data_IF_111936715286
#
_entry.id   IF_111936715286
#
_cell.length_a   1.000
_cell.length_b   1.000
_cell.length_c   1.000
_cell.angle_alpha   90.00
_cell.angle_beta   90.00
_cell.angle_gamma   90.00
#
_symmetry.space_group_name_H-M   'P 1'
#
loop_
_entity.id
_entity.type
_entity.pdbx_description
1 polymer ?
#
# COMPACT_ATOMS: atom_id res chain seq x y z
N UNK A 1 11.81 -28.63 6.89
CA UNK A 1 12.74 -26.92 7.02
C UNK A 1 11.68 -25.87 6.44
N UNK A 2 10.85 -25.38 7.77
CA UNK A 2 9.60 -23.93 6.91
C UNK A 2 10.77 -22.72 6.42
N UNK A 3 9.96 -22.57 6.23
CA UNK A 3 11.28 -20.79 5.09
C UNK A 3 11.54 -19.68 6.65
N UNK A 4 10.45 -20.72 7.75
CA UNK A 4 11.14 -19.76 8.51
C UNK A 4 12.83 -20.02 9.83
N UNK A 5 13.03 -21.23 9.32
CA UNK A 5 14.37 -21.42 9.79
C UNK A 5 15.75 -20.74 8.59
N UNK A 6 14.94 -20.38 7.73
CA UNK A 6 15.97 -19.44 6.56
C UNK A 6 16.36 -18.24 7.04
N UNK A 7 15.46 -17.82 7.83
CA UNK A 7 15.63 -16.12 7.88
C UNK A 7 15.35 -15.94 9.16
N UNK A 8 16.38 -15.46 10.36
CA UNK A 8 15.31 -14.30 11.24
C UNK A 8 14.83 -13.55 10.76
N UNK A 9 13.51 -13.21 10.99
CA UNK A 9 12.54 -12.35 10.58
C UNK A 9 11.84 -11.86 11.11
N UNK A 10 11.94 -12.56 12.95
CA UNK A 10 11.09 -11.33 14.23
C UNK A 10 12.30 -10.72 14.37
N UNK A 11 13.57 -11.32 14.58
CA UNK A 11 14.40 -10.28 15.22
C UNK A 11 15.27 -9.62 14.81
N UNK A 12 15.67 -9.68 13.37
CA UNK A 12 16.68 -9.35 12.20
C UNK A 12 15.73 -8.35 11.33
N UNK A 13 15.45 -8.82 10.20
CA UNK A 13 14.72 -8.18 9.51
C UNK A 13 13.33 -7.33 9.67
N UNK A 14 12.50 -7.80 11.21
CA UNK A 14 11.38 -6.88 10.97
C UNK A 14 11.76 -5.57 11.91
N UNK A 15 12.55 -5.61 12.62
CA UNK A 15 12.99 -4.36 13.48
C UNK A 15 13.54 -2.79 12.49
N UNK A 16 14.46 -3.88 11.20
CA UNK A 16 15.07 -2.98 10.15
C UNK A 16 13.68 -2.49 8.98
N UNK A 17 12.80 -3.28 9.07
CA UNK A 17 11.34 -2.86 7.89
C UNK A 17 10.50 -2.03 9.09
N UNK A 18 10.31 -2.38 9.93
CA UNK A 18 9.52 -1.32 10.97
C UNK A 18 10.61 0.45 11.17
N UNK A 19 11.81 0.04 10.61
CA UNK A 19 12.44 1.49 11.34
C UNK A 19 12.48 2.27 9.81
N UNK A 20 12.41 1.55 8.99
CA UNK A 20 11.68 2.25 7.12
C UNK A 20 10.76 2.55 7.15
N UNK A 21 9.82 2.08 7.64
CA UNK A 21 8.29 2.26 7.66
C UNK A 21 7.93 3.45 8.55
N UNK A 22 8.33 3.35 9.40
CA UNK A 22 8.33 4.45 10.41
C UNK A 22 8.90 5.85 9.90
N UNK A 23 10.06 6.02 9.16
CA UNK A 23 10.71 6.94 8.48
C UNK A 23 9.98 7.09 7.17
N UNK A 24 9.80 6.34 6.55
CA UNK A 24 8.81 7.01 5.53
C UNK A 24 7.23 7.51 5.64
N UNK A 25 6.71 6.86 6.50
CA UNK A 25 5.19 8.18 7.26
C UNK A 25 5.31 8.67 7.56
N UNK A 26 6.13 9.36 8.52
CA UNK A 26 6.42 10.62 9.04
C UNK A 26 7.43 11.36 8.40
N UNK A 27 7.48 11.04 6.79
CA UNK A 27 8.31 12.17 6.05
C UNK A 27 6.75 13.13 5.75
N UNK A 28 7.58 13.98 5.84
CA UNK A 28 6.60 15.68 5.54
C UNK A 28 5.90 16.24 4.67
N UNK A 29 4.51 16.70 4.63
CA UNK A 29 3.47 16.44 3.79
C UNK A 29 3.66 17.23 2.41
N UNK A 30 4.83 17.87 2.28
CA UNK A 30 5.12 18.77 1.21
C UNK A 30 6.13 17.87 0.11
N UNK A 31 6.50 16.53 0.37
CA UNK A 31 7.07 16.04 -0.67
C UNK A 31 5.72 14.81 -1.26
N UNK A 32 5.62 15.06 -3.08
CA UNK A 32 4.51 13.77 -3.48
C UNK A 32 4.35 12.94 -2.40
N UNK A 33 3.34 12.26 -2.23
CA UNK A 33 2.05 11.36 -1.33
C UNK A 33 2.93 9.79 -2.69
N UNK A 34 4.29 9.49 -2.49
CA UNK A 34 5.29 8.65 -2.93
C UNK A 34 4.79 7.20 -2.55
N UNK A 35 3.84 6.15 -2.95
CA UNK A 35 3.88 4.51 -2.72
C UNK A 35 5.74 4.01 -1.84
N UNK A 36 5.55 3.37 -0.38
CA UNK A 36 6.91 2.38 -0.44
C UNK A 36 6.65 0.95 -1.24
N UNK A 37 8.26 1.07 -2.07
CA UNK A 37 7.87 -0.82 -2.19
C UNK A 37 8.61 -1.60 -1.55
N UNK A 38 8.14 -2.58 -0.82
CA UNK A 38 8.63 -4.07 -1.05
C UNK A 38 8.89 -4.86 -1.92
N UNK A 39 10.20 -5.48 -2.12
CA UNK A 39 10.24 -6.21 -2.93
C UNK A 39 11.32 -7.55 -2.79
N UNK A 40 11.06 -8.42 -3.78
CA UNK A 40 11.80 -9.67 -3.56
C UNK A 40 11.68 -10.69 -4.31
N UNK A 41 12.39 -11.74 -4.50
CA UNK A 41 12.31 -12.98 -5.42
C UNK A 41 10.79 -13.29 -4.77
N UNK A 42 10.32 -14.23 -5.60
CA UNK A 42 9.14 -15.17 -5.21
C UNK A 42 9.48 -16.22 -4.05
N UNK A 43 8.46 -16.14 -3.15
CA UNK A 43 9.39 -17.29 -1.96
C UNK A 43 10.13 -16.28 -1.06
N UNK A 44 10.10 -15.58 -0.94
CA UNK A 44 11.45 -14.87 0.03
C UNK A 44 10.85 -14.02 0.72
N UNK A 45 9.18 -14.44 1.84
CA UNK A 45 8.50 -14.50 2.37
C UNK A 45 8.15 -12.51 2.69
N UNK A 46 8.11 -12.02 1.75
CA UNK A 46 7.49 -10.65 1.42
C UNK A 46 5.74 -10.50 2.47
N UNK A 47 4.98 -11.38 2.16
CA UNK A 47 3.90 -11.69 2.63
C UNK A 47 3.91 -11.85 3.87
N UNK A 48 5.03 -12.90 4.45
CA UNK A 48 4.80 -13.08 5.54
C UNK A 48 5.66 -12.49 6.31
N UNK A 49 6.40 -11.38 6.32
CA UNK A 49 7.50 -9.99 6.68
C UNK A 49 6.23 -9.11 7.37
N UNK A 50 4.60 -8.81 5.93
CA UNK A 50 3.84 -8.41 6.55
C UNK A 50 2.83 -8.41 7.45
N UNK A 51 2.28 -10.24 7.60
CA UNK A 51 1.57 -10.41 8.60
C UNK A 51 2.61 -10.79 9.92
N UNK A 52 4.00 -10.71 10.10
CA UNK A 52 4.67 -10.43 11.35
C UNK A 52 4.34 -9.22 11.76
N UNK A 53 4.46 -8.16 10.50
CA UNK A 53 4.43 -6.74 10.67
C UNK A 53 3.24 -6.33 11.38
N UNK A 54 2.07 -6.53 10.77
CA UNK A 54 0.70 -6.05 11.01
C UNK A 54 0.11 -6.82 12.34
N UNK A 55 1.22 -8.33 12.71
CA UNK A 55 0.78 -8.62 14.34
C UNK A 55 1.58 -8.17 15.43
N UNK A 56 2.34 -7.48 15.51
CA UNK A 56 3.58 -7.25 16.41
C UNK A 56 3.56 -5.56 16.69
N UNK A 57 3.07 -4.71 15.03
CA UNK A 57 2.90 -3.63 15.19
C UNK A 57 1.35 -2.66 15.15
N UNK A 58 0.60 -3.08 15.98
CA UNK A 58 -0.87 -2.52 16.03
C UNK A 58 -1.14 -0.97 16.22
N UNK A 59 -0.01 -0.17 15.87
CA UNK A 59 -0.39 1.34 15.72
C UNK A 59 -0.54 1.38 14.15
N UNK A 60 0.00 0.31 12.99
CA UNK A 60 -0.47 0.27 11.83
C UNK A 60 -1.80 -0.46 11.27
N UNK A 61 -2.84 -0.10 10.55
CA UNK A 61 -3.49 -1.10 10.00
C UNK A 61 -3.08 -1.08 8.66
N UNK A 62 -3.28 -2.40 8.62
CA UNK A 62 -2.92 -2.65 6.81
C UNK A 62 -4.34 -3.17 6.33
N UNK A 63 -4.29 -2.41 4.76
CA UNK A 63 -5.55 -3.37 3.82
C UNK A 63 -4.73 -3.88 3.15
N UNK A 64 -4.95 -5.41 2.70
CA UNK A 64 -4.69 -6.05 1.60
C UNK A 64 -5.20 -5.95 0.77
N UNK A 65 -5.07 -5.92 -0.34
CA UNK A 65 -5.52 -6.03 -2.22
C UNK A 65 -4.19 -6.90 -2.97
N UNK A 66 -4.80 -8.29 -2.93
CA UNK A 66 -4.46 -8.98 -3.37
C UNK A 66 -4.82 -8.93 -5.19
N UNK A 67 -3.81 -8.09 -6.17
CA UNK A 67 -4.48 -7.49 -6.99
C UNK A 67 -4.62 -8.15 -8.20
N UNK A 68 -4.10 -9.73 -8.40
CA UNK A 68 -4.31 -10.72 -9.15
C UNK A 68 -5.16 -11.15 -9.47
N UNK A 69 -6.38 -10.99 -7.89
CA UNK A 69 -7.81 -11.17 -7.57
C UNK A 69 -8.61 -10.47 -8.60
N UNK A 70 -8.64 -9.18 -9.09
CA UNK A 70 -9.31 -8.27 -9.39
C UNK A 70 -9.17 -8.16 -11.43
N UNK A 71 -8.04 -8.73 -11.61
CA UNK A 71 -7.63 -8.93 -13.06
C UNK A 71 -8.90 -9.54 -14.02
N UNK A 72 -9.45 -10.39 -13.78
CA UNK A 72 -10.23 -10.88 -14.91
C UNK A 72 -11.67 -10.02 -14.28
N UNK A 73 -12.18 -9.02 -13.98
CA UNK A 73 -13.07 -8.15 -13.26
C UNK A 73 -13.11 -6.90 -14.79
N UNK A 74 -13.84 -6.50 -15.39
CA UNK A 74 -14.31 -5.53 -16.24
C UNK A 74 -13.60 -4.29 -15.29
N UNK A 75 -14.70 -4.07 -14.21
CA UNK A 75 -14.28 -2.77 -13.51
C UNK A 75 -13.82 -2.92 -12.00
N UNK A 76 -12.17 -3.67 -12.24
CA UNK A 76 -11.23 -3.78 -11.48
C UNK A 76 -11.03 -3.12 -10.33
N UNK A 77 -10.41 -1.88 -10.74
CA UNK A 77 -9.99 -0.42 -10.16
C UNK A 77 -10.77 -0.03 -9.26
N UNK A 78 -12.34 0.30 -9.79
CA UNK A 78 -13.55 0.44 -8.72
C UNK A 78 -13.80 -0.74 -7.75
N UNK A 79 -13.28 -1.91 -8.63
CA UNK A 79 -13.73 -2.92 -7.29
C UNK A 79 -12.77 -3.10 -6.73
N UNK A 80 -11.16 -2.63 -7.02
CA UNK A 80 -10.10 -2.60 -5.74
C UNK A 80 -10.48 -0.84 -4.40
N UNK A 81 -11.27 -0.21 -5.19
CA UNK A 81 -11.71 0.61 -4.15
C UNK A 81 -12.83 0.58 -3.48
N UNK A 82 -13.77 -0.32 -3.87
CA UNK A 82 -14.80 -0.37 -3.03
C UNK A 82 -14.55 -1.74 -2.06
N UNK A 83 -13.49 -2.29 -2.18
CA UNK A 83 -12.79 -3.51 -0.88
C UNK A 83 -12.11 -2.50 0.01
N UNK A 84 -11.10 -1.54 -0.18
CA UNK A 84 -10.38 -0.25 0.19
C UNK A 84 -11.68 0.29 1.04
N UNK A 85 -11.99 1.17 0.69
CA UNK A 85 -13.37 1.85 1.24
C UNK A 85 -14.01 1.04 2.13
N UNK A 86 -14.13 0.22 2.36
CA UNK A 86 -14.78 -1.51 2.82
C UNK A 86 -14.08 -1.98 4.10
N UNK A 87 -12.81 -2.23 3.77
CA UNK A 87 -11.81 -2.06 4.68
C UNK A 87 -11.78 -1.00 5.79
N UNK A 88 -11.60 -0.26 5.34
CA UNK A 88 -11.61 1.48 5.73
C UNK A 88 -12.56 1.89 6.97
N UNK A 89 -13.59 1.49 6.55
CA UNK A 89 -14.73 1.49 7.50
C UNK A 89 -15.04 0.70 8.46
N UNK A 90 -14.54 -0.59 8.25
CA UNK A 90 -14.19 -1.81 9.13
C UNK A 90 -13.14 -1.24 10.40
N UNK A 91 -12.31 -0.58 9.87
CA UNK A 91 -11.04 -0.25 10.56
C UNK A 91 -11.40 1.06 11.52
N UNK A 92 -12.29 1.52 10.79
CA UNK A 92 -13.22 3.41 11.80
C UNK A 92 -14.15 3.11 12.76
N UNK A 93 -14.68 1.67 12.31
CA UNK A 93 -16.10 0.99 12.99
C UNK A 93 -16.85 2.03 12.56
N UNK A 94 -16.86 2.59 11.79
CA UNK A 94 -18.09 3.47 11.01
C UNK A 94 -19.05 2.66 10.61
N UNK A 95 -20.34 3.12 10.94
CA UNK A 95 -22.16 2.68 11.32
C UNK A 95 -22.85 3.47 10.16
N UNK A 96 -22.73 2.82 8.97
CA UNK A 96 -23.79 3.39 8.29
C UNK A 96 -24.48 2.65 7.30
N UNK A 97 -25.86 3.43 7.53
CA UNK A 97 -27.11 2.56 6.35
C UNK A 97 -26.22 2.52 5.55
N UNK A 98 -27.54 1.46 4.44
CA UNK A 98 -26.89 0.94 3.63
C UNK A 98 -25.55 1.26 2.91
N UNK A 99 -24.65 0.63 3.88
CA UNK A 99 -23.14 0.68 3.77
C UNK A 99 -22.65 0.42 2.66
N UNK A 100 -22.99 -1.07 1.85
CA UNK A 100 -22.76 -1.36 0.29
C UNK A 100 -22.64 -0.09 -0.83
N UNK A 101 -24.00 0.51 -0.76
CA UNK A 101 -24.30 1.46 -1.83
C UNK A 101 -23.36 2.94 -1.81
N UNK A 102 -23.33 3.47 -0.30
CA UNK A 102 -22.45 4.18 -0.37
C UNK A 102 -21.37 4.05 -1.00
N UNK A 103 -20.60 3.33 -0.41
CA UNK A 103 -19.21 2.35 -0.53
C UNK A 103 -19.55 2.22 -2.46
N UNK A 104 -19.81 2.03 -3.41
CA UNK A 104 -20.10 1.50 -4.50
C UNK A 104 -19.95 2.88 -4.67
N UNK A 105 -21.03 3.82 -4.73
CA UNK A 105 -20.83 5.12 -5.16
C UNK A 105 -19.68 6.26 -4.72
N UNK A 106 -19.24 6.06 -3.43
CA UNK A 106 -17.98 6.87 -3.30
C UNK A 106 -16.67 6.14 -4.26
N UNK A 107 -16.51 4.62 -4.61
CA UNK A 107 -15.28 3.95 -5.29
C UNK A 107 -15.82 4.25 -6.56
N UNK A 108 -16.59 4.58 -7.01
CA UNK A 108 -16.81 5.19 -8.29
C UNK A 108 -16.73 7.01 -9.09
N UNK A 109 -17.38 7.42 -7.67
CA UNK A 109 -16.92 8.72 -7.52
C UNK A 109 -15.26 9.23 -7.66
N UNK A 110 -14.32 8.53 -6.83
CA UNK A 110 -12.99 8.97 -6.45
C UNK A 110 -12.58 8.32 -8.09
N UNK A 111 -13.07 6.99 -8.59
CA UNK A 111 -12.20 6.76 -9.98
C UNK A 111 -12.19 7.89 -10.48
N UNK A 112 -13.63 7.87 -11.06
CA UNK A 112 -13.96 8.76 -12.50
C UNK A 112 -13.90 10.12 -12.49
N UNK A 113 -13.44 11.02 -11.09
CA UNK A 113 -13.44 12.40 -10.50
C UNK A 113 -12.12 12.57 -10.56
N UNK A 114 -11.14 11.37 -9.69
CA UNK A 114 -10.10 11.53 -9.35
C UNK A 114 -9.97 12.64 -8.06
N UNK A 115 -11.11 12.37 -7.18
CA UNK A 115 -11.45 13.20 -5.88
C UNK A 115 -10.52 12.64 -5.09
N UNK A 116 -10.10 13.23 -4.21
CA UNK A 116 -9.68 12.80 -2.76
C UNK A 116 -10.42 12.31 -2.32
N UNK A 117 -10.42 11.50 -1.15
CA UNK A 117 -11.34 10.82 -0.27
C UNK A 117 -11.15 11.20 0.90
N UNK A 118 -9.98 12.84 0.88
CA UNK A 118 -9.76 13.20 2.23
C UNK A 118 -9.96 14.74 2.24
N UNK A 119 -9.03 15.00 1.32
CA UNK A 119 -9.28 16.79 0.70
C UNK A 119 -9.88 17.54 0.05
N UNK A 120 -11.77 16.48 -0.41
CA UNK A 120 -12.77 17.03 -0.80
C UNK A 120 -13.34 17.74 -0.32
N UNK A 121 -13.45 18.38 1.18
CA UNK A 121 -13.47 19.11 2.06
C UNK A 121 -12.51 20.22 2.85
N UNK A 122 -11.90 20.45 2.12
CA UNK A 122 -10.90 21.88 2.35
C UNK A 122 -11.11 22.66 1.89
N UNK A 123 -12.19 23.36 1.50
CA UNK A 123 -12.19 24.72 0.76
C UNK A 123 -13.33 25.69 1.72
N UNK A 124 -12.44 26.18 2.88
CA UNK A 124 -12.97 27.43 3.83
C UNK A 124 -12.65 28.57 2.69
N UNK A 125 -13.81 29.09 2.55
CA UNK A 125 -13.66 30.58 2.24
C UNK A 125 -14.51 31.29 2.57
N UNK A 126 -14.78 32.45 3.06
CA UNK A 126 -15.87 32.87 4.26
C UNK A 126 -17.14 32.96 3.00
N UNK A 127 -18.71 32.11 3.00
CA UNK A 127 -19.57 31.96 2.59
C UNK A 127 -20.10 31.25 1.14
N UNK A 128 -19.34 31.13 1.24
CA UNK A 128 -19.45 29.97 0.20
C UNK A 128 -19.05 28.43 0.33
N UNK A 129 -20.24 27.44 -0.09
CA UNK A 129 -19.60 25.76 -0.30
C UNK A 129 -19.72 25.89 -1.34
N UNK A 130 -18.75 26.00 -2.19
CA UNK A 130 -18.18 25.26 -3.64
C UNK A 130 -17.82 24.09 -3.75
N UNK A 131 -19.20 23.26 -4.31
CA UNK A 131 -18.52 22.30 -5.21
C UNK A 131 -17.60 22.94 -5.93
N UNK A 132 -16.26 22.49 -6.42
CA UNK A 132 -15.78 22.69 -7.57
C UNK A 132 -16.12 21.55 -8.88
N UNK A 133 -17.00 21.83 -9.41
CA UNK A 133 -17.77 21.11 -10.42
C UNK A 133 -16.98 19.61 -10.36
N UNK A 134 -18.22 19.16 -9.56
CA UNK A 134 -17.83 17.52 -9.33
C UNK A 134 -18.06 16.95 -10.71
N UNK A 135 -16.90 16.33 -11.56
CA UNK A 135 -17.24 15.87 -12.44
C UNK A 135 -18.55 14.76 -12.32
N UNK A 136 -19.66 15.43 -13.71
CA UNK A 136 -20.75 15.54 -13.26
C UNK A 136 -20.70 13.79 -13.53
N UNK A 137 -20.67 12.92 -12.35
CA UNK A 137 -22.18 12.05 -11.85
C UNK A 137 -23.36 11.95 -12.44
N UNK A 138 -23.91 11.70 -12.64
CA UNK A 138 -25.74 12.22 -12.86
C UNK A 138 -26.18 11.77 -10.95
N UNK A 139 -25.82 12.13 -10.55
CA UNK A 139 -26.03 12.51 -9.12
C UNK A 139 -27.33 13.41 -8.53
N UNK A 140 -28.20 12.59 -8.23
CA UNK A 140 -29.26 13.96 -7.35
C UNK A 140 -28.60 14.74 -6.12
N UNK A 141 -29.05 15.60 -5.90
CA UNK A 141 -28.94 16.61 -4.36
C UNK A 141 -28.43 15.84 -3.91
N UNK A 142 -29.64 14.89 -2.71
CA UNK A 142 -29.62 13.96 -2.37
C UNK A 142 -28.20 12.73 -2.12
N UNK A 143 -28.08 11.99 -3.36
CA UNK A 143 -26.96 11.76 -3.28
C UNK A 143 -25.26 12.10 -3.26
N UNK A 144 -25.31 13.42 -3.52
CA UNK A 144 -24.24 13.92 -3.24
C UNK A 144 -23.98 14.64 -1.84
N UNK A 145 -25.10 15.27 -1.29
CA UNK A 145 -25.18 15.03 0.52
C UNK A 145 -24.71 13.93 1.11
N UNK A 146 -25.15 12.67 0.49
CA UNK A 146 -24.97 11.75 1.32
C UNK A 146 -23.54 11.29 0.71
N UNK A 147 -22.65 11.23 0.03
CA UNK A 147 -22.19 11.26 -0.35
C UNK A 147 -20.55 11.81 0.83
N UNK A 148 -21.26 13.22 0.39
CA UNK A 148 -20.60 14.48 1.53
C UNK A 148 -20.37 13.63 2.73
N UNK A 149 -21.39 13.33 3.42
CA UNK A 149 -21.33 13.13 4.76
C UNK A 149 -20.73 11.92 5.19
N UNK A 150 -20.90 10.96 4.23
CA UNK A 150 -19.99 9.73 4.48
C UNK A 150 -18.54 9.71 4.61
N UNK A 151 -17.71 11.19 2.99
CA UNK A 151 -16.30 11.26 3.11
C UNK A 151 -16.24 12.15 4.72
N UNK A 152 -17.25 12.95 5.13
CA UNK A 152 -16.70 13.71 6.30
C UNK A 152 -16.74 12.66 7.55
N UNK A 153 -17.22 11.86 7.94
CA UNK A 153 -17.29 10.73 8.99
C UNK A 153 -15.71 9.89 8.82
N UNK A 154 -15.24 9.45 7.72
CA UNK A 154 -13.85 9.06 6.83
C UNK A 154 -12.78 10.13 7.82
N UNK A 155 -13.09 11.07 7.38
CA UNK A 155 -12.05 12.30 7.76
C UNK A 155 -12.12 12.53 9.21
N UNK A 156 -13.15 12.29 9.87
CA UNK A 156 -13.00 12.50 11.15
C UNK A 156 -12.49 11.56 12.27
N UNK A 157 -12.97 10.26 11.59
CA UNK A 157 -12.75 9.27 12.69
C UNK A 157 -11.01 8.97 12.18
N UNK A 158 -10.43 8.93 10.45
CA UNK A 158 -9.13 8.44 10.56
C UNK A 158 -7.81 9.10 11.13
N UNK A 159 -8.18 10.37 12.00
CA UNK A 159 -7.29 11.46 12.27
C UNK A 159 -6.04 11.10 13.27
N UNK A 160 -6.25 9.70 13.89
CA UNK A 160 -5.69 9.09 14.78
C UNK A 160 -5.13 8.02 14.28
N UNK A 161 -5.41 7.27 13.30
CA UNK A 161 -4.96 6.20 12.67
C UNK A 161 -3.90 6.34 11.42
N UNK A 162 -2.89 5.46 11.81
CA UNK A 162 -1.73 4.91 9.98
C UNK A 162 -2.56 4.06 9.73
N UNK A 163 -3.03 4.49 8.26
CA UNK A 163 -3.43 3.39 8.01
C UNK A 163 -2.59 3.21 6.33
N UNK A 164 -2.00 1.44 5.88
CA UNK A 164 -0.73 1.23 4.83
C UNK A 164 -2.33 0.70 4.36
N UNK A 165 -2.20 0.76 2.97
CA UNK A 165 -2.59 0.01 1.50
C UNK A 165 -1.76 -0.81 1.37
N UNK A 166 -1.92 -2.13 1.37
CA UNK A 166 -1.04 -3.13 0.61
C UNK A 166 -1.41 -3.42 -0.78
N UNK A 167 -0.58 -3.09 -2.05
CA UNK A 167 -0.77 -3.97 -2.98
C UNK A 167 0.06 -4.85 -3.40
N UNK A 168 -0.48 -6.24 -2.75
CA UNK A 168 0.24 -7.47 -3.09
C UNK A 168 -0.02 -7.99 -4.62
N UNK A 169 0.88 -9.02 -4.95
CA UNK A 169 0.87 -10.28 -5.78
C UNK A 169 0.77 -9.17 -7.66
N UNK A 170 1.26 -8.32 -7.41
CA UNK A 170 1.78 -7.24 -8.66
C UNK A 170 2.28 -8.45 -9.80
N UNK A 171 3.63 -8.74 -9.10
CA UNK A 171 3.74 -9.51 -10.08
C UNK A 171 3.37 -11.06 -10.44
N UNK A 172 2.35 -11.04 -10.20
CA UNK A 172 0.78 -12.16 -10.51
C UNK A 172 0.16 -12.04 -11.79
N UNK A 173 0.28 -10.54 -12.08
CA UNK A 173 -0.56 -10.13 -13.16
C UNK A 173 -0.25 -10.50 -14.76
N UNK A 174 -0.65 -9.99 -15.22
CA UNK A 174 -0.48 -10.05 -17.13
C UNK A 174 0.36 -8.21 -17.08
N UNK A 175 0.97 -8.12 -18.08
CA UNK A 175 1.75 -7.40 -18.41
C UNK A 175 0.81 -5.97 -18.65
N UNK A 176 0.08 -5.66 -19.51
CA UNK A 176 -1.01 -4.86 -19.87
C UNK A 176 -1.74 -4.49 -18.47
N UNK A 177 -2.06 -5.51 -17.03
CA UNK A 177 -2.58 -5.23 -15.69
C UNK A 177 -1.47 -4.27 -15.13
N UNK A 178 -0.23 -5.32 -15.09
CA UNK A 178 0.68 -4.13 -14.16
C UNK A 178 1.00 -2.64 -14.60
N UNK A 179 0.88 -2.62 -16.07
CA UNK A 179 0.81 -0.78 -16.02
C UNK A 179 0.04 0.02 -15.36
N UNK A 180 -1.47 -1.21 -15.81
CA UNK A 180 -2.45 -0.46 -15.52
C UNK A 180 -2.70 0.18 -14.05
N UNK A 181 -2.46 -0.71 -12.95
CA UNK A 181 -2.17 -1.14 -11.74
C UNK A 181 -1.23 -0.35 -11.02
N UNK A 182 0.05 0.08 -11.68
CA UNK A 182 1.14 0.73 -11.53
C UNK A 182 0.25 2.22 -11.37
N UNK A 183 -0.56 2.53 -12.50
CA UNK A 183 -0.87 4.17 -13.03
C UNK A 183 -1.84 4.36 -12.00
N UNK A 184 -2.68 3.04 -12.09
CA UNK A 184 -3.75 3.35 -10.92
C UNK A 184 -3.55 3.50 -9.44
N UNK A 185 -2.46 2.54 -8.90
CA UNK A 185 -1.63 3.36 -7.31
C UNK A 185 -1.03 4.68 -7.46
N UNK A 186 -1.14 4.47 -8.20
CA UNK A 186 -0.20 6.38 -8.54
C UNK A 186 -1.35 7.11 -8.14
N UNK A 187 -2.10 7.41 -8.78
CA UNK A 187 -3.25 8.36 -8.74
C UNK A 187 -3.91 7.72 -7.66
N UNK A 188 -4.42 6.81 -7.14
CA UNK A 188 -4.68 6.60 -5.66
C UNK A 188 -3.60 7.08 -4.21
N UNK A 189 -2.86 6.69 -4.82
CA UNK A 189 -1.53 7.26 -3.41
C UNK A 189 -1.60 9.11 -3.60
N UNK A 190 -2.15 9.67 -4.45
CA UNK A 190 -1.86 11.23 -4.74
C UNK A 190 -3.20 11.47 -4.43
N UNK A 191 -4.22 10.81 -4.38
CA UNK A 191 -5.71 11.18 -3.61
C UNK A 191 -5.72 10.80 -2.61
N UNK A 192 -4.95 10.20 -1.98
CA UNK A 192 -5.63 10.07 -0.31
C UNK A 192 -4.85 10.42 0.76
N UNK A 193 -5.51 10.97 1.71
CA UNK A 193 -4.99 11.49 3.23
C UNK A 193 -3.25 11.27 3.38
N UNK A 194 -1.77 12.28 3.70
CA UNK A 194 -0.90 11.83 4.32
C UNK A 194 -1.28 10.79 5.62
N UNK A 195 -1.82 10.39 6.22
CA UNK A 195 -2.39 9.22 7.14
C UNK A 195 -3.10 8.01 6.04
N UNK A 196 -3.61 7.93 5.08
CA UNK A 196 -3.23 6.56 4.29
C UNK A 196 -2.14 6.74 3.19
N UNK A 197 -1.47 5.62 3.47
CA UNK A 197 0.10 5.45 2.96
C UNK A 197 -0.65 4.17 1.77
N UNK A 198 0.56 3.95 0.69
CA UNK A 198 0.20 2.62 -0.19
C UNK A 198 1.93 2.01 -0.01
N UNK A 199 1.60 0.81 0.20
CA UNK A 199 2.81 -0.12 -0.24
C UNK A 199 2.68 -1.12 -1.57
N UNK A 200 3.48 -0.78 -2.35
CA UNK A 200 3.79 -1.87 -3.42
C UNK A 200 4.42 -2.91 -3.11
N UNK A 201 3.56 -4.23 -3.60
CA UNK A 201 4.58 -5.37 -3.25
C UNK A 201 4.69 -6.61 -3.79
N UNK A 202 6.24 -6.63 -4.42
CA UNK A 202 6.03 -7.41 -6.10
C UNK A 202 7.66 -7.98 -6.27
N UNK A 203 8.16 -9.26 -6.69
CA UNK A 203 8.79 -8.67 -7.33
C UNK A 203 9.93 -8.28 -8.18
N UNK A 204 10.43 -7.33 -7.97
CA UNK A 204 10.93 -6.13 -8.84
C UNK A 204 12.01 -6.63 -10.03
N UNK A 205 12.24 -7.62 -10.03
CA UNK A 205 13.08 -8.19 -11.09
C UNK A 205 12.36 -8.80 -11.81
N UNK A 206 11.16 -9.15 -11.94
CA UNK A 206 10.40 -10.18 -12.69
C UNK A 206 9.15 -8.80 -13.04
N UNK A 207 9.23 -7.57 -12.57
CA UNK A 207 7.98 -6.67 -13.29
C UNK A 207 8.48 -6.01 -14.21
N UNK A 208 9.94 -5.36 -13.81
CA UNK A 208 11.36 -4.60 -14.19
C UNK A 208 11.59 -5.81 -15.40
N UNK A 209 11.80 -6.93 -15.58
CA UNK A 209 11.94 -7.98 -17.02
C UNK A 209 10.88 -7.05 -17.98
N UNK A 210 9.18 -7.12 -17.77
CA UNK A 210 8.49 -7.06 -18.13
C UNK A 210 7.89 -6.05 -18.34
N UNK A 211 8.24 -5.17 -18.00
CA UNK A 211 8.06 -3.30 -18.22
C UNK A 211 9.55 -2.59 -19.46
N UNK A 212 10.77 -2.84 -18.95
CA UNK A 212 11.40 -2.41 -19.84
C UNK A 212 11.85 -2.74 -20.43
N UNK A 213 11.15 -3.30 -21.83
CA UNK A 213 11.73 -3.54 -23.39
C UNK A 213 11.45 -2.52 -24.53
N UNK A 214 11.19 -1.07 -23.15
CA UNK A 214 11.21 0.25 -23.98
C UNK A 214 11.95 1.31 -22.68
N UNK A 215 13.12 1.84 -22.92
CA UNK A 215 14.10 2.63 -22.09
C UNK A 215 13.52 4.04 -21.40
N UNK A 216 12.54 4.46 -21.52
CA UNK A 216 11.61 5.35 -20.57
C UNK A 216 10.82 4.93 -19.64
N UNK A 217 10.87 3.56 -19.24
CA UNK A 217 10.75 3.48 -17.77
C UNK A 217 11.45 2.91 -16.74
N UNK A 218 12.68 3.44 -16.74
CA UNK A 218 13.77 3.66 -15.55
C UNK A 218 13.15 4.46 -14.51
N UNK A 219 12.72 5.77 -15.67
CA UNK A 219 12.71 7.26 -14.60
C UNK A 219 10.47 6.71 -14.12
N UNK A 220 9.85 5.87 -14.12
CA UNK A 220 9.27 5.71 -13.85
C UNK A 220 8.13 5.29 -12.09
N UNK A 221 9.03 3.97 -11.67
CA UNK A 221 9.22 3.88 -9.99
C UNK A 221 9.80 4.84 -9.21
N UNK A 222 10.76 5.54 -9.85
CA UNK A 222 11.19 6.57 -8.76
C UNK A 222 10.02 7.88 -8.63
N UNK A 223 9.05 8.31 -9.44
CA UNK A 223 8.31 9.01 -9.94
C UNK A 223 7.19 8.29 -8.73
N UNK A 224 6.91 7.40 -8.33
CA UNK A 224 5.77 6.16 -7.62
C UNK A 224 6.28 6.18 -6.47
N UNK A 225 7.76 5.37 -5.68
CA UNK A 225 8.24 4.86 -5.35
C UNK A 225 8.79 5.77 -4.61
N UNK A 226 8.66 6.06 -3.52
CA UNK A 226 9.62 6.94 -2.02
C UNK A 226 10.83 6.51 -1.94
N UNK A 227 11.00 5.36 -1.55
CA UNK A 227 11.85 4.46 -0.77
C UNK A 227 11.37 2.94 -0.94
N UNK A 228 12.10 1.80 -0.41
CA UNK A 228 11.85 0.38 -1.00
C UNK A 228 12.84 -0.31 0.43
N UNK A 229 12.49 -1.42 0.14
CA UNK A 229 13.12 -2.31 1.17
C UNK A 229 13.02 -3.80 0.04
N UNK A 230 14.48 -4.62 -0.41
CA UNK A 230 14.73 -5.52 -0.56
C UNK A 230 14.92 -6.56 0.49
N UNK A 231 14.06 -7.63 0.25
CA UNK A 231 14.39 -8.13 1.64
C UNK A 231 15.05 -9.32 1.22
N UNK A 232 16.15 -9.88 -0.47
CA UNK A 232 17.46 -10.11 -0.81
C UNK A 232 18.67 -9.38 -0.12
N UNK A 233 18.53 -8.26 -0.06
CA UNK A 233 19.61 -7.34 0.17
C UNK A 233 19.90 -7.99 1.60
N UNK A 234 19.24 -8.53 2.16
CA UNK A 234 19.33 -8.56 4.01
C UNK A 234 19.66 -10.06 4.29
N UNK A 235 18.25 -10.83 3.25
CA UNK A 235 18.71 -12.04 3.49
C UNK A 235 20.16 -12.48 3.11
N UNK A 236 20.88 -12.01 2.13
CA UNK A 236 22.71 -12.53 1.93
C UNK A 236 23.00 -11.92 2.91
N UNK A 237 23.18 -10.60 3.79
CA UNK A 237 23.62 -10.18 4.65
C UNK A 237 23.62 -11.21 5.81
N UNK A 238 22.56 -11.53 6.29
CA UNK A 238 22.06 -12.27 7.55
C UNK A 238 22.87 -13.92 7.35
N UNK A 239 22.62 -14.04 6.16
CA UNK A 239 23.17 -15.41 5.57
C UNK A 239 24.73 -15.75 5.73
N UNK A 240 25.74 -14.52 5.21
CA UNK A 240 26.81 -14.32 5.50
C UNK A 240 27.32 -14.37 6.38
N UNK A 241 26.35 -13.82 7.64
CA UNK A 241 26.48 -13.81 8.96
C UNK A 241 26.56 -14.67 10.03
N UNK A 242 25.91 -15.48 9.38
CA UNK A 242 25.33 -16.66 10.34
C UNK A 242 26.42 -17.81 9.63
N UNK A 243 26.82 -17.57 8.56
CA UNK A 243 27.73 -18.76 8.01
C UNK A 243 29.18 -18.30 8.92
N UNK A 244 29.61 -17.07 8.96
CA UNK A 244 30.80 -16.30 9.54
C UNK A 244 30.66 -16.73 10.64
N UNK A 245 29.97 -16.85 11.91
CA UNK A 245 29.56 -17.22 13.09
C UNK A 245 29.95 -18.64 13.40
N UNK A 246 29.23 -19.88 12.26
CA UNK A 246 29.37 -21.08 11.87
C UNK A 246 30.69 -21.34 11.55
N UNK A 247 30.95 -20.54 10.71
CA UNK A 247 32.86 -21.48 11.13
C UNK A 247 34.16 -20.93 11.87
N UNK A 248 33.37 -19.52 12.64
CA UNK A 248 34.14 -19.54 13.52
C UNK A 248 34.03 -20.64 15.05
N UNK A 249 32.91 -20.51 15.03
CA UNK A 249 32.52 -21.73 16.23
C UNK A 249 32.92 -23.42 15.92
N UNK A 250 32.71 -23.61 14.49
CA UNK A 250 33.67 -24.97 13.99
C UNK A 250 35.68 -24.70 14.42
N UNK A 251 35.77 -23.98 13.92
CA UNK A 251 37.36 -23.76 14.20
C UNK A 251 37.80 -23.54 15.33
N UNK A 252 36.82 -22.97 16.45
CA UNK A 252 37.34 -22.66 17.74
C UNK A 252 36.62 -24.27 18.59
N UNK A 253 35.85 -25.16 17.57
CA UNK A 253 35.48 -26.16 18.45
C UNK A 253 36.82 -27.26 18.35
N UNK A 254 37.16 -27.16 17.20
CA UNK A 254 38.36 -27.80 16.88
C UNK A 254 39.95 -27.60 17.21
N UNK A 255 40.11 -26.04 17.68
CA UNK A 255 41.12 -26.18 18.71
C UNK A 255 41.25 -26.38 19.64
N UNK A 256 40.18 -26.81 20.56
CA UNK A 256 39.79 -27.19 21.48
C UNK A 256 40.16 -28.96 21.70
N UNK A 257 40.55 -29.43 21.02
CA UNK A 257 40.82 -31.06 20.65
C UNK A 257 42.13 -30.93 20.53
#
# INVERSE_FOLDING_TARGET
MEIHDKYDFTNKLLPIFKTKIDSWFNVKENSEIKSFGLYGEWGNGKTTLLKLFNEKYKAYNLIFVDLWKYEILLDDKTKILENILEMLINILEINIDKKYEKIKKAAKYIYNTGATLINSIRIKTDNVTFFTDLPKLDLREEEEEDLFLFVKEINEKIKDKKIIVVFDDLDRCSRNKIEEYISFIKNIANLIDVKIKTLMVFDYTFVNSLLFKNDSILNYFDKIIYDSFMIDEFVEKISDVNLSEKIYQEIFEDAKK
#
